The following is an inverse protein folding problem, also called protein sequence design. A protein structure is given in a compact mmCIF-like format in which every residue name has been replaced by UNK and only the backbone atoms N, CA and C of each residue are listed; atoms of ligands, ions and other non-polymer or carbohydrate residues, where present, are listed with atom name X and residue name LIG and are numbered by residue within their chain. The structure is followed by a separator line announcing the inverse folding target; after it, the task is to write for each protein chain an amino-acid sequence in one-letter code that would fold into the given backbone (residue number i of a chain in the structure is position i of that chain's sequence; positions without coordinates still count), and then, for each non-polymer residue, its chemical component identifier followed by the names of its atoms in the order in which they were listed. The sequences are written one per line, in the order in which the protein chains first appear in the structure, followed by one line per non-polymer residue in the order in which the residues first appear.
data_IF_495797832734
#
_entry.id   IF_495797832734
#
_cell.length_a   1.000
_cell.length_b   1.000
_cell.length_c   1.000
_cell.angle_alpha   90.00
_cell.angle_beta   90.00
_cell.angle_gamma   90.00
#
_symmetry.space_group_name_H-M   'P 1'
#
loop_
_entity.id
_entity.type
_entity.pdbx_description
1 polymer ?
#
# COMPACT_ATOMS: atom_id res chain seq x y z
N UNK A 1 -1.63 -0.46 -19.08
CA UNK A 1 -2.35 -0.39 -17.48
C UNK A 1 -2.70 -1.34 -16.97
N UNK A 2 -2.10 -1.62 -15.82
CA UNK A 2 -3.24 -2.56 -15.38
C UNK A 2 -3.99 -1.87 -13.63
N UNK A 3 -4.84 -2.53 -13.37
CA UNK A 3 -6.31 -2.42 -12.56
C UNK A 3 -6.36 -3.13 -11.93
N UNK A 4 -6.81 -3.31 -10.53
CA UNK A 4 -7.47 -4.14 -9.87
C UNK A 4 -8.48 -4.27 -9.96
N UNK A 5 -9.27 -5.61 -10.44
CA UNK A 5 -11.36 -5.25 -10.28
C UNK A 5 -11.89 -5.43 -9.00
N UNK A 6 -11.66 -4.41 -8.58
CA UNK A 6 -12.28 -4.20 -7.37
C UNK A 6 -13.85 -3.98 -7.51
N UNK A 7 -14.46 -4.63 -6.51
CA UNK A 7 -16.02 -5.07 -6.38
C UNK A 7 -16.45 -3.56 -6.39
N UNK A 8 -17.83 -3.61 -7.49
CA UNK A 8 -18.62 -2.26 -6.70
C UNK A 8 -18.88 -2.03 -5.35
N UNK A 9 -18.93 -1.27 -4.77
CA UNK A 9 -18.96 -0.14 -3.21
C UNK A 9 -18.21 -1.15 -2.46
N UNK A 10 -16.68 -1.91 -2.71
CA UNK A 10 -15.64 -1.84 -1.44
C UNK A 10 -15.33 -0.71 -1.48
N UNK A 11 -14.92 -0.25 0.37
CA UNK A 11 -14.19 -0.17 1.00
C UNK A 11 -13.39 -0.05 1.16
N UNK A 12 -11.45 0.37 1.68
CA UNK A 12 -10.71 0.02 1.97
C UNK A 12 -10.66 -0.53 2.68
N UNK A 13 -11.29 -1.19 3.82
CA UNK A 13 -10.81 -1.83 5.09
C UNK A 13 -11.28 -3.16 4.31
N UNK A 14 -12.16 -3.16 3.53
CA UNK A 14 -12.43 -4.59 2.83
C UNK A 14 -11.28 -5.37 2.08
N UNK A 15 -10.43 -4.20 1.71
CA UNK A 15 -9.27 -4.67 0.66
C UNK A 15 -7.73 -5.48 1.69
N UNK A 16 -7.29 -6.54 1.57
CA UNK A 16 -6.37 -7.15 2.13
C UNK A 16 -4.44 -7.02 1.06
N UNK A 17 -3.92 -6.66 1.64
CA UNK A 17 -2.63 -6.77 0.70
C UNK A 17 -1.13 -7.38 1.84
N UNK A 18 -1.46 -8.76 1.08
CA UNK A 18 0.22 -9.20 1.78
C UNK A 18 1.16 -9.39 0.96
N UNK A 19 2.28 -8.91 1.03
CA UNK A 19 3.84 -9.07 0.34
C UNK A 19 3.83 -10.83 0.49
N UNK A 20 4.47 -11.09 -1.11
CA UNK A 20 5.08 -12.36 -0.92
C UNK A 20 6.35 -12.34 -1.12
N UNK A 21 7.24 -11.42 -1.48
CA UNK A 21 8.33 -11.21 -1.35
C UNK A 21 8.80 -9.80 -1.84
N UNK A 22 9.95 -9.35 -1.48
CA UNK A 22 10.00 -7.75 -2.20
C UNK A 22 9.83 -7.30 -3.31
N UNK A 23 8.89 -8.18 -4.36
CA UNK A 23 8.85 -7.61 -5.30
C UNK A 23 6.94 -7.44 -5.78
N UNK A 24 6.08 -8.73 -5.06
CA UNK A 24 5.34 -8.89 -5.34
C UNK A 24 4.12 -9.05 -4.11
N UNK A 25 3.03 -8.77 -4.33
CA UNK A 25 1.56 -9.03 -3.63
C UNK A 25 0.91 -9.91 -3.58
N UNK A 26 -0.10 -10.33 -3.12
CA UNK A 26 -1.84 -10.62 -3.11
C UNK A 26 -2.13 -9.97 -2.57
N UNK A 27 -3.46 -9.91 -3.21
CA UNK A 27 -4.95 -8.55 -2.95
C UNK A 27 -5.94 -9.42 -2.79
N UNK A 28 -6.75 -9.54 -1.92
CA UNK A 28 -8.03 -9.81 -1.85
C UNK A 28 -8.97 -8.69 -1.54
N UNK A 29 -9.98 -8.37 -2.14
CA UNK A 29 -11.28 -7.62 -1.88
C UNK A 29 -12.44 -8.61 -2.50
N UNK A 30 -13.17 -8.63 -1.04
CA UNK A 30 -14.60 -9.32 -1.48
C UNK A 30 -14.14 -10.64 -2.07
N UNK A 31 -14.78 -11.49 -3.36
CA UNK A 31 -14.32 -12.30 -4.01
C UNK A 31 -13.32 -12.33 -4.98
N UNK A 32 -12.96 -10.85 -5.20
CA UNK A 32 -11.66 -10.72 -6.39
C UNK A 32 -10.26 -11.28 -5.17
N UNK A 33 -9.54 -11.76 -6.45
CA UNK A 33 -8.29 -11.64 -5.82
C UNK A 33 -7.02 -12.21 -6.73
N UNK A 34 -6.24 -11.53 -6.66
CA UNK A 34 -4.67 -11.74 -7.57
C UNK A 34 -3.44 -11.14 -7.25
N UNK A 35 -2.85 -11.90 -7.71
CA UNK A 35 -1.33 -11.66 -7.68
C UNK A 35 -0.47 -10.22 -8.19
N UNK A 36 0.08 -9.29 -7.86
CA UNK A 36 0.58 -8.27 -8.71
C UNK A 36 2.33 -8.14 -8.23
N UNK A 37 2.94 -7.56 -9.07
CA UNK A 37 4.24 -7.24 -8.82
C UNK A 37 4.34 -5.41 -8.56
N UNK A 38 4.98 -5.01 -8.32
CA UNK A 38 5.35 -3.49 -8.05
C UNK A 38 5.19 -2.47 -9.46
N UNK A 39 5.97 -3.34 -10.50
CA UNK A 39 5.51 -3.19 -11.89
C UNK A 39 4.02 -2.79 -12.46
N UNK A 40 3.45 -3.62 -11.96
CA UNK A 40 1.71 -3.63 -12.41
C UNK A 40 1.16 -2.84 -11.67
N UNK A 41 1.89 -2.63 -10.37
CA UNK A 41 1.27 -1.47 -9.66
C UNK A 41 1.69 -0.21 -9.87
N UNK A 42 1.83 0.36 -10.73
CA UNK A 42 3.13 1.24 -11.32
C UNK A 42 4.06 1.79 -10.67
N UNK A 43 4.77 0.55 -9.43
CA UNK A 43 5.76 1.32 -8.94
C UNK A 43 7.33 1.02 -9.52
N UNK A 44 7.45 0.63 -10.39
CA UNK A 44 8.55 0.73 -10.70
C UNK A 44 9.04 2.29 -11.54
N UNK A 45 10.58 1.90 -11.33
CA UNK A 45 11.47 3.29 -11.80
C UNK A 45 11.42 3.26 -13.18
N UNK A 46 11.33 4.08 -14.17
CA UNK A 46 11.30 4.60 -15.98
C UNK A 46 13.15 4.45 -15.85
N UNK A 47 13.87 4.40 -14.95
CA UNK A 47 15.27 4.59 -15.37
C UNK A 47 15.91 3.43 -15.30
N UNK A 48 15.57 2.51 -14.11
CA UNK A 48 16.35 1.35 -14.01
C UNK A 48 15.28 0.07 -13.47
N UNK A 49 13.85 -0.04 -13.41
CA UNK A 49 13.29 -0.56 -13.38
C UNK A 49 12.71 -1.24 -11.63
N UNK A 50 13.52 -0.87 -11.14
CA UNK A 50 13.93 -0.87 -9.52
C UNK A 50 12.54 -0.88 -9.21
N UNK A 51 12.05 -0.88 -7.65
CA UNK A 51 11.00 -0.01 -7.05
C UNK A 51 10.74 1.27 -6.81
N UNK A 52 10.01 1.94 -6.60
CA UNK A 52 10.35 3.14 -6.50
C UNK A 52 9.78 3.29 -4.87
N UNK A 53 10.08 4.48 -4.89
CA UNK A 53 10.15 4.94 -2.70
C UNK A 53 8.55 4.45 -2.78
N UNK A 54 7.62 4.75 -3.49
CA UNK A 54 6.05 4.53 -3.35
C UNK A 54 5.75 2.96 -2.74
N UNK A 55 6.35 2.32 -2.88
CA UNK A 55 6.49 1.05 -3.28
C UNK A 55 7.67 0.54 -1.81
N UNK A 56 8.59 0.93 -1.59
CA UNK A 56 9.22 1.01 -0.57
C UNK A 56 8.47 1.44 0.80
N UNK A 57 7.43 2.47 0.56
CA UNK A 57 7.09 2.98 2.01
C UNK A 57 5.68 1.53 1.88
N UNK A 58 5.37 1.79 1.48
CA UNK A 58 4.24 0.21 1.51
C UNK A 58 4.75 -0.61 1.91
N UNK A 59 6.33 -1.44 1.56
CA UNK A 59 6.30 -1.89 2.69
C UNK A 59 6.96 -1.89 3.64
N UNK A 60 7.45 -0.32 4.01
CA UNK A 60 7.58 0.17 5.28
C UNK A 60 5.90 -0.36 6.76
N UNK A 61 4.81 0.23 5.40
CA UNK A 61 3.34 0.20 6.35
C UNK A 61 3.35 -1.58 6.47
N UNK A 62 3.76 -2.57 5.81
CA UNK A 62 3.43 -4.02 5.91
C UNK A 62 4.38 -4.17 7.24
N UNK A 63 5.46 -4.11 7.23
CA UNK A 63 6.43 -4.13 8.49
C UNK A 63 6.16 -3.33 9.64
N UNK A 64 5.45 -2.38 9.97
CA UNK A 64 4.85 -1.56 11.01
C UNK A 64 3.16 -1.69 10.82
N UNK A 65 2.79 -2.88 10.63
CA UNK A 65 1.59 -3.26 11.29
C UNK A 65 0.54 -1.81 10.09
N UNK A 66 1.14 -1.20 9.29
CA UNK A 66 -0.10 -0.92 9.02
C UNK A 66 -0.09 1.38 9.55
N UNK A 67 1.46 1.26 10.15
CA UNK A 67 1.19 2.14 11.11
C UNK A 67 2.52 2.93 10.55
N UNK A 68 2.95 4.29 10.67
CA UNK A 68 3.90 4.68 10.45
C UNK A 68 3.82 6.12 11.48
N UNK A 69 4.78 6.52 12.44
CA UNK A 69 4.32 7.50 13.04
C UNK A 69 6.08 8.16 12.78
N UNK A 70 6.19 9.59 13.69
CA UNK A 70 7.06 10.13 14.01
C UNK A 70 8.36 9.52 14.00
N UNK A 71 8.52 8.83 15.11
CA UNK A 71 9.22 7.88 15.76
C UNK A 71 9.63 6.63 15.22
N UNK A 72 8.78 6.23 14.25
CA UNK A 72 9.44 4.96 13.41
C UNK A 72 10.55 5.03 12.52
N UNK A 73 11.35 4.10 12.44
CA UNK A 73 12.76 4.10 11.37
C UNK A 73 12.27 4.25 9.98
N UNK A 74 11.06 4.67 9.38
CA UNK A 74 10.58 4.86 8.13
C UNK A 74 9.93 6.21 8.27
N UNK A 75 10.24 7.24 9.08
CA UNK A 75 9.79 8.54 9.38
C UNK A 75 10.95 9.25 8.94
N UNK A 76 10.88 10.30 7.63
CA UNK A 76 11.72 11.42 7.01
C UNK A 76 11.07 12.44 7.16
N UNK A 77 11.69 13.35 6.50
CA UNK A 77 11.34 14.96 6.11
C UNK A 77 10.45 14.76 4.65
N UNK A 78 10.88 13.50 3.71
CA UNK A 78 10.04 13.67 2.78
C UNK A 78 8.50 12.36 2.70
N UNK A 79 8.41 12.23 4.39
CA UNK A 79 7.49 11.17 4.20
C UNK A 79 6.20 11.67 3.55
N UNK A 80 5.83 12.54 4.20
CA UNK A 80 4.69 13.47 3.48
C UNK A 80 4.40 13.44 2.09
N UNK A 81 5.23 13.45 1.05
CA UNK A 81 5.48 13.88 0.27
C UNK A 81 5.44 11.77 -0.67
N UNK A 82 5.80 11.47 -0.19
CA UNK A 82 5.91 9.80 -0.46
C UNK A 82 4.24 9.23 -0.12
N UNK A 83 4.14 9.56 0.71
CA UNK A 83 2.34 9.16 1.43
C UNK A 83 1.72 9.37 0.54
N UNK A 84 1.81 10.35 0.13
CA UNK A 84 0.50 11.19 -1.40
C UNK A 84 0.69 10.55 -2.38
N UNK A 85 1.93 10.34 -2.60
CA UNK A 85 2.36 9.82 -4.18
C UNK A 85 1.97 8.73 -3.90
N UNK A 86 2.00 7.93 -2.77
CA UNK A 86 1.70 6.08 -2.52
C UNK A 86 -0.04 6.17 -2.65
N UNK A 87 -0.72 7.11 -2.16
CA UNK A 87 -2.80 7.17 -1.99
C UNK A 87 -2.40 7.24 -3.43
N UNK A 88 -1.95 8.23 -4.21
CA UNK A 88 -2.64 8.50 -5.34
C UNK A 88 -2.46 7.03 -6.20
N UNK A 89 -1.27 6.11 -6.34
CA UNK A 89 -1.12 5.23 -7.22
C UNK A 89 -2.03 4.39 -6.53
N UNK A 90 -2.69 4.14 -5.18
CA UNK A 90 -3.41 2.67 -4.68
C UNK A 90 -4.55 3.43 -5.30
N UNK A 91 -5.06 4.67 -4.91
CA UNK A 91 -6.59 4.87 -5.81
C UNK A 91 -6.54 4.82 -7.26
N UNK A 92 -5.72 5.11 -8.33
CA UNK A 92 -5.72 4.63 -9.51
C UNK A 92 -5.62 3.58 -10.03
N UNK A 93 -4.88 2.06 -8.92
CA UNK A 93 -5.18 1.17 -9.19
C UNK A 93 -6.05 0.33 -8.53
N UNK A 94 -6.78 0.74 -7.29
CA UNK A 94 -8.28 0.06 -6.92
C UNK A 94 -9.08 1.18 -7.56
N UNK A 95 -9.22 2.13 -8.15
CA UNK A 95 -10.31 2.88 -8.75
C UNK A 95 -11.46 3.67 -7.25
N UNK A 96 -10.77 3.53 -6.63
CA UNK A 96 -11.22 4.08 -5.59
C UNK A 96 -10.75 5.53 -4.86
N UNK A 97 -11.51 6.31 -5.05
CA UNK A 97 -11.59 8.32 -4.48
C UNK A 97 -11.28 8.57 -2.86
N UNK A 98 -11.57 7.41 -2.56
CA UNK A 98 -11.30 7.60 -0.84
C UNK A 98 -9.61 7.58 -0.67
N UNK A 99 -8.83 8.38 0.40
CA UNK A 99 -7.73 8.41 0.26
C UNK A 99 -7.55 6.70 1.40
N UNK A 100 -6.35 6.13 0.94
CA UNK A 100 -6.16 4.69 1.61
C UNK A 100 -5.12 5.10 2.46
N UNK A 101 -4.78 5.65 2.95
CA UNK A 101 -4.09 6.45 4.16
C UNK A 101 -4.58 7.46 4.61
N UNK A 102 -4.62 7.09 6.08
CA UNK A 102 -5.16 8.55 7.24
C UNK A 102 -4.15 8.96 7.63
N UNK A 103 -4.38 10.39 8.35
CA UNK A 103 -3.61 11.07 9.20
C UNK A 103 -4.21 11.11 10.63
N UNK A 104 -3.61 10.27 11.89
CA UNK A 104 -4.12 10.29 13.03
C UNK A 104 -3.52 11.33 14.00
N UNK A 105 -4.08 12.36 14.21
CA UNK A 105 -3.58 14.09 14.58
C UNK A 105 -3.33 13.03 16.22
N UNK A 106 -4.19 12.56 17.00
CA UNK A 106 -3.47 12.51 18.42
C UNK A 106 -2.19 11.60 18.52
N UNK A 107 -1.70 10.94 17.72
CA UNK A 107 -0.93 9.80 17.82
C UNK A 107 0.15 10.27 16.97
N UNK A 108 0.00 11.32 16.01
CA UNK A 108 1.14 11.75 14.77
C UNK A 108 1.18 10.77 14.39
N UNK A 109 0.16 9.72 13.41
CA UNK A 109 0.40 8.54 13.35
C UNK A 109 -0.30 8.49 11.13
N UNK A 110 0.32 8.06 10.51
CA UNK A 110 -0.19 7.53 9.15
C UNK A 110 -0.64 6.32 9.60
N UNK A 111 -2.23 5.88 9.12
CA UNK A 111 -2.32 4.64 9.34
C UNK A 111 -2.92 3.80 7.60
N UNK A 112 -2.52 3.01 7.32
CA UNK A 112 -3.39 2.31 6.26
C UNK A 112 -5.35 1.74 6.73
N UNK A 113 -5.75 2.24 6.12
CA UNK A 113 -7.15 2.25 5.82
C UNK A 113 -7.82 0.44 5.82
N UNK A 114 -6.72 -0.04 4.67
CA UNK A 114 -6.56 -1.31 4.20
C UNK A 114 -5.48 -2.10 5.15
N UNK A 115 -5.91 -3.55 4.85
CA UNK A 115 -5.01 -4.32 5.42
C UNK A 115 -4.25 -4.73 4.96
N UNK A 116 -2.73 -4.64 5.62
CA UNK A 116 -1.79 -4.95 4.70
C UNK A 116 -0.71 -5.84 5.98
N UNK A 117 -0.06 -6.52 5.16
CA UNK A 117 0.84 -8.19 5.82
C UNK A 117 2.02 -7.89 5.01
N UNK A 118 3.16 -8.38 5.89
CA UNK A 118 4.62 -8.71 5.54
C UNK A 118 4.47 -9.65 4.99
N UNK A 119 5.87 -9.65 3.90
CA UNK A 119 6.13 -11.11 3.89
C UNK A 119 6.15 -11.98 5.04
N UNK A 120 6.20 -13.41 4.91
CA UNK A 120 5.84 -14.37 5.90
C UNK A 120 4.90 -14.36 6.84
N UNK A 121 3.67 -13.64 7.30
CA UNK A 121 2.72 -13.17 7.85
C UNK A 121 2.25 -14.76 7.28
N UNK A 122 1.17 -14.94 8.84
CA UNK A 122 0.47 -15.62 9.00
C UNK A 122 -0.85 -14.95 8.72
N UNK A 123 -1.91 -15.82 7.51
CA UNK A 123 -2.82 -14.65 7.28
C UNK A 123 -4.30 -15.87 7.54
N UNK A 124 -4.98 -15.61 8.87
CA UNK A 124 -5.95 -16.54 9.37
C UNK A 124 -7.38 -15.76 8.64
#
# INVERSE_FOLDING_TARGET
TVFFMTPPGTTWPQIKIQFRDGHTVTIWAGDQSGRYTYTQMGMASRKNGNPTEQWKLLEGFANSSGEIDWHSRYASDKLKKQKQELSKHLREFFRLDDDPIEWVKDTKTYRCKFRILPEGAEVY
#
